data_IF_516033526460
#
_entry.id   IF_516033526460
#
_cell.length_a   1.000
_cell.length_b   1.000
_cell.length_c   1.000
_cell.angle_alpha   90.00
_cell.angle_beta   90.00
_cell.angle_gamma   90.00
#
_symmetry.space_group_name_H-M   'P 1'
#
loop_
_entity.id
_entity.type
_entity.pdbx_description
1 polymer ?
#
# COMPACT_ATOMS: atom_id res chain seq x y z
N UNK A 1 19.98 23.52 -10.99
CA UNK A 1 19.19 23.65 -12.31
C UNK A 1 19.61 25.29 -12.60
N UNK A 2 20.59 25.61 -13.40
CA UNK A 2 20.95 26.58 -13.99
C UNK A 2 20.77 27.53 -15.22
N UNK A 3 20.04 26.55 -15.87
CA UNK A 3 19.82 26.78 -17.74
C UNK A 3 18.53 26.61 -18.11
N UNK A 4 17.11 27.33 -17.39
CA UNK A 4 15.87 27.52 -17.94
C UNK A 4 15.33 28.80 -16.56
N UNK A 5 14.70 30.04 -17.32
CA UNK A 5 14.49 31.00 -16.72
C UNK A 5 12.86 30.99 -16.00
N UNK A 6 12.74 30.10 -15.05
CA UNK A 6 11.49 29.04 -14.64
C UNK A 6 11.45 29.58 -12.93
N UNK A 7 10.23 30.74 -12.85
CA UNK A 7 10.47 31.24 -11.56
C UNK A 7 10.60 30.10 -10.02
N UNK A 8 10.27 28.64 -10.71
CA UNK A 8 10.10 27.57 -9.78
C UNK A 8 10.93 26.54 -10.50
N UNK A 9 11.02 25.98 -11.02
CA UNK A 9 11.61 24.62 -11.37
C UNK A 9 11.17 23.27 -10.33
N UNK A 10 10.38 22.54 -10.90
CA UNK A 10 10.00 21.48 -9.61
C UNK A 10 10.93 21.21 -9.42
N UNK A 11 10.92 20.70 -7.91
CA UNK A 11 12.06 19.97 -6.97
C UNK A 11 12.54 18.61 -7.62
N UNK A 12 13.67 17.91 -8.40
CA UNK A 12 14.10 16.97 -8.24
C UNK A 12 13.41 15.68 -7.41
N UNK A 13 13.14 15.71 -5.89
CA UNK A 13 13.11 14.74 -5.35
C UNK A 13 11.23 14.70 -5.52
N UNK A 14 10.78 16.00 -5.67
CA UNK A 14 9.51 15.61 -5.62
C UNK A 14 8.90 15.00 -7.00
N UNK A 15 9.94 15.52 -8.11
CA UNK A 15 9.55 14.93 -9.34
C UNK A 15 10.29 13.40 -9.43
N UNK A 16 11.05 12.88 -8.56
CA UNK A 16 11.29 11.36 -8.69
C UNK A 16 10.30 10.72 -7.24
N UNK A 17 9.94 10.97 -6.54
CA UNK A 17 8.58 11.05 -5.46
C UNK A 17 7.42 10.67 -6.72
N UNK A 18 7.07 11.43 -6.59
CA UNK A 18 5.41 11.40 -7.72
C UNK A 18 5.86 10.85 -9.21
N UNK A 19 6.83 10.17 -9.32
CA UNK A 19 6.98 8.86 -10.75
C UNK A 19 7.02 7.91 -9.79
N UNK A 20 7.83 7.79 -8.78
CA UNK A 20 7.82 6.27 -7.71
C UNK A 20 7.11 5.82 -7.27
N UNK A 21 5.77 7.21 -6.94
CA UNK A 21 4.33 6.98 -6.27
C UNK A 21 3.94 5.93 -7.58
N UNK A 22 3.49 6.88 -8.69
CA UNK A 22 2.88 6.30 -10.17
C UNK A 22 3.32 4.74 -10.46
N UNK A 23 4.53 4.41 -10.68
CA UNK A 23 5.42 2.87 -10.46
C UNK A 23 4.32 2.44 -9.29
N UNK A 24 4.60 2.48 -7.80
CA UNK A 24 4.03 1.82 -6.56
C UNK A 24 2.28 1.56 -7.21
N UNK A 25 1.41 2.69 -7.46
CA UNK A 25 -0.13 2.52 -7.89
C UNK A 25 -0.11 1.49 -9.42
N UNK A 26 0.88 1.83 -9.79
CA UNK A 26 1.03 0.64 -11.44
C UNK A 26 1.02 -1.01 -11.40
N UNK A 27 1.70 -0.89 -10.22
CA UNK A 27 2.78 -2.16 -9.14
C UNK A 27 1.54 -2.78 -8.55
N UNK A 28 0.63 -2.20 -7.84
CA UNK A 28 -0.54 -2.59 -7.50
C UNK A 28 -1.55 -2.94 -7.99
N UNK A 29 -1.93 -2.00 -8.86
CA UNK A 29 -3.24 -2.68 -10.23
C UNK A 29 -2.45 -3.84 -10.65
N UNK A 30 -1.25 -3.73 -11.23
CA UNK A 30 -0.86 -5.57 -11.55
C UNK A 30 -0.52 -6.62 -10.86
N UNK A 31 -0.62 -6.53 -9.32
CA UNK A 31 -0.50 -7.59 -8.78
C UNK A 31 -1.71 -7.95 -8.81
N UNK A 32 -2.80 -6.93 -8.26
CA UNK A 32 -4.34 -7.52 -8.12
C UNK A 32 -5.01 -8.01 -9.11
N UNK A 33 -4.42 -7.34 -10.75
CA UNK A 33 -5.38 -8.30 -11.77
C UNK A 33 -4.72 -9.33 -11.98
N UNK A 34 -3.01 -9.72 -11.37
CA UNK A 34 -3.05 -11.22 -11.80
C UNK A 34 -3.07 -11.93 -10.75
N UNK A 35 -3.42 -11.85 -9.55
CA UNK A 35 -4.20 -12.28 -8.09
C UNK A 35 -5.71 -12.40 -8.34
N UNK A 36 -6.47 -11.33 -9.40
CA UNK A 36 -8.15 -11.86 -10.26
C UNK A 36 -7.53 -13.01 -10.74
N UNK A 37 -6.55 -13.50 -11.60
CA UNK A 37 -6.58 -14.46 -12.35
C UNK A 37 -6.72 -15.86 -11.57
N UNK A 38 -6.21 -15.76 -10.57
CA UNK A 38 -6.34 -16.77 -9.15
C UNK A 38 -7.85 -17.02 -8.60
N UNK A 39 -8.66 -16.32 -8.78
CA UNK A 39 -10.07 -16.14 -8.13
C UNK A 39 -9.74 -14.65 -7.35
N UNK A 40 -9.99 -13.66 -8.08
CA UNK A 40 -9.91 -12.63 -6.96
C UNK A 40 -11.27 -12.06 -5.99
N UNK A 41 -11.21 -10.98 -5.66
CA UNK A 41 -12.24 -10.76 -5.05
C UNK A 41 -13.55 -12.05 -4.74
N UNK A 42 -14.32 -12.37 -3.95
CA UNK A 42 -14.95 -12.65 -3.80
C UNK A 42 -16.35 -12.58 -2.07
N UNK A 43 -17.93 -12.42 -2.57
CA UNK A 43 -18.46 -12.20 -1.19
C UNK A 43 -18.34 -13.43 -0.23
N UNK A 44 -18.29 -14.57 -1.11
CA UNK A 44 -17.98 -15.99 -0.48
C UNK A 44 -16.94 -16.52 0.37
N UNK A 45 -15.70 -15.38 0.50
CA UNK A 45 -14.11 -15.79 1.00
C UNK A 45 -13.73 -14.59 0.89
N UNK A 46 -13.32 -14.55 2.38
CA UNK A 46 -11.64 -13.17 2.75
C UNK A 46 -10.44 -13.57 1.87
N UNK A 47 -9.89 -14.61 1.36
CA UNK A 47 -8.86 -15.26 1.30
C UNK A 47 -8.11 -14.59 0.09
N UNK A 48 -8.71 -14.06 -0.63
CA UNK A 48 -7.93 -12.90 -1.84
C UNK A 48 -7.00 -12.04 -0.61
N UNK A 49 -7.90 -11.13 0.13
CA UNK A 49 -7.66 -10.52 1.03
C UNK A 49 -6.53 -10.43 1.54
N UNK A 50 -5.98 -11.08 2.30
CA UNK A 50 -5.47 -12.43 3.01
C UNK A 50 -4.39 -12.47 2.43
N UNK A 51 -4.44 -13.61 0.91
CA UNK A 51 -2.95 -13.63 0.49
C UNK A 51 -2.17 -12.26 0.06
N UNK A 52 -3.46 -11.36 -0.68
CA UNK A 52 -2.89 -10.15 -0.99
C UNK A 52 -2.02 -9.17 -0.75
N UNK A 53 -2.14 -9.25 1.14
CA UNK A 53 -1.32 -8.70 1.73
C UNK A 53 -0.11 -9.56 1.89
N UNK A 54 0.10 -10.53 1.90
CA UNK A 54 1.78 -11.13 1.25
C UNK A 54 2.81 -10.69 0.59
N UNK A 55 1.43 -10.46 -0.92
CA UNK A 55 2.21 -10.05 -2.01
C UNK A 55 2.78 -8.36 -2.15
N UNK A 56 1.56 -7.91 -1.08
CA UNK A 56 1.92 -6.21 -0.55
C UNK A 56 3.67 -6.17 -0.14
N UNK A 57 3.87 -7.03 0.98
CA UNK A 57 4.91 -7.12 1.80
C UNK A 57 6.00 -7.61 1.07
N UNK A 58 5.97 -8.37 -0.06
CA UNK A 58 6.74 -8.61 -0.48
C UNK A 58 7.63 -7.49 -1.21
N UNK A 59 6.41 -6.44 -1.69
CA UNK A 59 6.76 -5.63 -2.79
C UNK A 59 7.59 -4.48 -1.96
N UNK A 60 6.74 -3.87 -0.58
CA UNK A 60 7.69 -3.02 0.07
C UNK A 60 8.76 -3.76 0.29
N UNK A 61 9.29 -4.90 1.16
CA UNK A 61 10.30 -5.01 1.51
C UNK A 61 11.46 -5.41 0.51
N UNK A 62 10.94 -5.31 -1.00
CA UNK A 62 12.04 -5.09 -2.44
C UNK A 62 12.02 -3.22 -2.24
N UNK A 63 11.43 -2.82 -2.17
CA UNK A 63 11.58 -1.57 -2.42
C UNK A 63 12.19 -0.78 -1.05
N UNK A 64 11.74 -1.24 0.24
CA UNK A 64 13.02 -1.13 1.32
C UNK A 64 13.92 -1.53 1.00
N UNK A 65 14.62 -2.49 0.36
CA UNK A 65 15.79 -2.99 0.96
C UNK A 65 16.60 -3.27 -0.52
N UNK A 66 15.80 -3.02 -1.73
CA UNK A 66 16.83 -3.18 -3.19
C UNK A 66 16.61 -1.64 -3.60
N UNK A 67 15.47 -1.09 -3.77
CA UNK A 67 15.30 0.33 -4.51
C UNK A 67 15.92 1.51 -3.70
N UNK A 68 15.22 1.65 -2.98
CA UNK A 68 15.70 2.68 -1.27
C UNK A 68 17.28 3.04 -1.24
N UNK A 69 18.02 1.81 -1.62
CA UNK A 69 20.19 1.90 -1.02
C UNK A 69 19.86 2.81 -2.60
N UNK A 70 19.58 2.28 -3.73
CA UNK A 70 19.52 2.65 -4.92
C UNK A 70 19.59 4.31 -5.18
N UNK A 71 18.03 4.86 -4.60
CA UNK A 71 17.41 6.32 -5.05
C UNK A 71 17.85 6.85 -4.08
N UNK A 72 19.44 6.94 -3.17
CA UNK A 72 19.60 7.39 -1.82
C UNK A 72 19.81 8.73 -2.39
N UNK A 73 19.41 9.53 -3.39
CA UNK A 73 19.74 10.88 -3.66
C UNK A 73 19.43 12.33 -2.84
N UNK A 74 18.33 11.82 -2.18
CA UNK A 74 17.31 12.90 -1.67
C UNK A 74 16.73 11.88 -0.18
N UNK A 75 17.66 11.59 0.84
CA UNK A 75 17.70 10.26 1.91
C UNK A 75 16.37 11.36 2.73
N UNK A 76 16.70 12.72 3.38
CA UNK A 76 15.97 13.52 4.11
C UNK A 76 14.26 13.86 3.63
N UNK A 77 14.29 13.75 2.30
CA UNK A 77 13.02 13.78 1.46
C UNK A 77 12.23 12.75 0.76
N UNK A 78 13.47 11.24 0.67
CA UNK A 78 12.44 10.64 -0.33
C UNK A 78 13.31 9.38 0.68
N UNK A 79 12.39 8.50 1.36
CA UNK A 79 12.38 6.88 1.39
C UNK A 79 11.54 5.83 0.61
N UNK A 80 11.89 5.79 -0.72
CA UNK A 80 11.10 4.61 -1.51
C UNK A 80 10.31 3.49 -0.59
N UNK A 81 10.83 2.60 0.35
CA UNK A 81 10.09 1.75 0.91
C UNK A 81 9.20 2.60 2.00
N UNK A 82 9.64 4.06 2.45
CA UNK A 82 8.23 4.74 3.03
C UNK A 82 7.33 4.96 2.78
N UNK A 83 7.11 5.51 1.43
CA UNK A 83 6.54 6.01 -0.11
C UNK A 83 6.08 4.72 -0.41
N UNK A 84 6.58 3.40 -0.35
CA UNK A 84 5.57 2.17 -0.58
C UNK A 84 4.64 1.75 0.18
N UNK A 85 5.04 1.72 1.49
CA UNK A 85 4.52 1.41 2.39
C UNK A 85 3.22 2.55 2.65
N UNK A 86 3.42 3.53 2.61
CA UNK A 86 2.17 4.53 2.25
C UNK A 86 1.05 4.56 1.73
N UNK A 87 2.02 4.38 -0.14
CA UNK A 87 0.90 4.58 -1.07
C UNK A 87 -0.08 2.99 -1.42
N UNK A 88 1.05 1.89 -1.04
CA UNK A 88 0.15 0.55 -1.24
C UNK A 88 -0.71 0.39 0.00
N UNK A 89 -0.60 0.72 0.81
CA UNK A 89 -1.65 0.77 2.46
C UNK A 89 -2.78 1.57 2.01
N UNK A 90 -2.90 2.89 0.88
CA UNK A 90 -3.77 4.04 1.02
C UNK A 90 -5.02 2.54 -0.20
N UNK A 91 -4.22 1.80 -1.14
CA UNK A 91 -5.03 1.82 -1.83
C UNK A 91 -5.87 0.52 -1.48
N UNK A 92 -4.91 -0.36 -0.49
CA UNK A 92 -5.40 -1.78 -0.12
C UNK A 92 -6.47 -1.59 0.98
N UNK A 93 -6.19 -0.34 1.79
CA UNK A 93 -7.19 0.38 2.43
C UNK A 93 -8.63 0.40 1.96
N UNK A 94 -8.81 1.58 0.78
CA UNK A 94 -9.75 1.23 0.04
C UNK A 94 -10.44 0.43 -0.41
N UNK A 95 -9.64 -0.56 -1.09
CA UNK A 95 -10.27 -1.59 -1.48
C UNK A 95 -10.64 -2.12 -0.70
N UNK A 96 -10.33 -2.95 0.22
CA UNK A 96 -10.42 -3.64 1.27
C UNK A 96 -12.26 -3.15 1.90
N UNK A 97 -12.20 -1.71 2.06
CA UNK A 97 -13.37 -1.49 2.70
C UNK A 97 -14.25 -1.47 1.74
N UNK A 98 -14.66 -0.97 0.51
CA UNK A 98 -15.34 -1.55 -0.56
C UNK A 98 -15.82 -2.94 -0.42
N UNK A 99 -14.78 -3.84 0.07
CA UNK A 99 -15.14 -5.28 -0.67
C UNK A 99 -16.10 -5.40 0.95
N UNK A 100 -15.68 -5.32 2.26
CA UNK A 100 -16.23 -5.59 3.39
C UNK A 100 -17.88 -4.67 3.53
N UNK A 101 -17.95 -3.99 2.93
CA UNK A 101 -19.43 -3.08 2.98
C UNK A 101 -19.94 -4.20 2.53
N UNK A 102 -19.34 -4.63 0.98
CA UNK A 102 -20.28 -5.84 0.18
C UNK A 102 -20.58 -7.39 1.13
N UNK A 103 -19.78 -7.32 1.55
CA UNK A 103 -19.55 -8.85 2.51
C UNK A 103 -20.19 -8.47 3.98
N UNK A 104 -20.50 -7.16 4.39
CA UNK A 104 -21.66 -6.91 5.34
C UNK A 104 -22.86 -7.20 5.08
N UNK A 105 -23.30 -6.68 3.90
CA UNK A 105 -24.39 -7.12 3.10
C UNK A 105 -25.54 -8.87 3.25
N UNK A 106 -24.04 -10.02 2.71
CA UNK A 106 -24.38 -10.95 2.82
C UNK A 106 -24.20 -11.96 3.73
N UNK A 107 -23.27 -11.72 4.53
CA UNK A 107 -22.42 -12.22 5.45
C UNK A 107 -22.15 -13.94 5.67
N UNK A 108 -21.84 -14.19 4.30
CA UNK A 108 -21.04 -15.76 3.55
C UNK A 108 -20.02 -16.08 4.39
N UNK A 109 -18.89 -15.54 4.82
CA UNK A 109 -17.86 -15.95 5.85
C UNK A 109 -18.28 -16.69 7.24
N UNK A 110 -17.27 -16.99 8.29
CA UNK A 110 -17.84 -17.33 9.55
C UNK A 110 -16.99 -16.33 9.97
N UNK A 111 -17.13 -15.94 11.10
CA UNK A 111 -17.12 -14.90 12.16
C UNK A 111 -15.23 -15.19 12.14
N UNK A 112 -14.57 -16.30 12.38
CA UNK A 112 -13.11 -16.60 12.66
C UNK A 112 -12.35 -15.96 11.56
N UNK A 113 -13.01 -16.34 10.01
CA UNK A 113 -12.32 -15.73 8.70
C UNK A 113 -12.39 -14.25 8.94
N UNK A 114 -13.00 -13.57 9.43
CA UNK A 114 -13.01 -12.29 8.96
C UNK A 114 -11.97 -11.44 10.45
N UNK A 115 -12.19 -12.64 11.29
CA UNK A 115 -11.06 -12.21 12.80
C UNK A 115 -9.94 -12.58 12.06
N UNK A 116 -9.71 -13.35 11.66
CA UNK A 116 -7.80 -13.63 10.82
C UNK A 116 -8.04 -12.73 9.76
N UNK A 117 -8.42 -12.37 8.96
CA UNK A 117 -8.46 -11.34 7.96
C UNK A 117 -8.10 -9.88 9.05
N UNK A 118 -8.70 -9.36 9.70
CA UNK A 118 -8.82 -8.01 10.96
C UNK A 118 -7.11 -8.18 11.51
N UNK A 119 -6.56 -9.56 12.28
CA UNK A 119 -5.55 -9.33 12.48
C UNK A 119 -4.00 -9.53 11.52
N UNK A 120 -4.36 -10.39 10.42
CA UNK A 120 -3.36 -9.66 9.76
C UNK A 120 -3.10 -8.12 9.04
N UNK A 121 -4.13 -7.47 8.67
CA UNK A 121 -4.39 -6.20 8.61
C UNK A 121 -4.00 -5.26 9.55
N UNK A 122 -4.04 -5.67 11.17
CA UNK A 122 -3.40 -5.01 12.15
C UNK A 122 -2.19 -5.19 12.20
N UNK A 123 -1.54 -6.52 11.76
CA UNK A 123 -0.06 -6.69 11.75
C UNK A 123 0.73 -5.88 10.69
N UNK A 124 -0.16 -5.79 9.67
CA UNK A 124 0.57 -5.15 8.42
C UNK A 124 0.54 -3.75 8.71
N UNK A 125 -0.32 -3.11 9.39
CA UNK A 125 -0.30 -1.75 9.59
C UNK A 125 0.79 -1.02 10.62
N UNK A 126 0.87 -2.16 11.61
CA UNK A 126 1.77 -1.54 12.96
C UNK A 126 3.43 -2.53 12.42
N UNK A 127 3.58 -2.92 11.20
CA UNK A 127 5.31 -3.63 10.98
C UNK A 127 5.21 -2.52 9.75
N UNK A 128 4.46 -1.77 8.93
CA UNK A 128 4.98 -0.76 7.61
C UNK A 128 4.45 0.63 8.07
N UNK A 129 3.15 0.78 8.30
CA UNK A 129 2.67 1.90 8.40
C UNK A 129 2.56 2.64 9.55
N UNK A 130 2.66 2.43 10.76
CA UNK A 130 2.22 3.02 12.47
C UNK A 130 3.70 4.25 12.60
N UNK A 131 4.60 3.75 12.15
CA UNK A 131 5.73 4.94 12.20
C UNK A 131 6.02 5.55 11.15
N UNK A 132 5.56 5.16 10.31
CA UNK A 132 5.66 6.95 8.71
C UNK A 132 5.13 8.01 9.33
N UNK A 133 5.98 8.41 8.97
CA UNK A 133 5.64 10.47 9.53
C UNK A 133 4.13 10.94 9.62
N UNK A 134 3.72 10.56 8.45
CA UNK A 134 1.89 10.93 8.10
C UNK A 134 0.86 9.90 8.73
N UNK A 135 1.46 8.70 9.85
CA UNK A 135 0.67 8.12 10.56
C UNK A 135 0.68 7.84 12.18
N UNK A 136 1.95 8.13 12.21
CA UNK A 136 2.84 8.56 13.69
C UNK A 136 1.83 8.96 14.77
N UNK A 137 0.58 9.81 14.86
CA UNK A 137 0.21 10.43 15.90
C UNK A 137 -1.27 10.50 15.21
N UNK A 138 -1.69 9.24 13.92
CA UNK A 138 -2.80 9.45 13.74
C UNK A 138 -3.49 7.96 14.41
N UNK A 139 -5.11 8.18 14.99
CA UNK A 139 -5.93 6.58 15.12
C UNK A 139 -5.70 5.60 14.29
N UNK A 140 -5.13 4.67 14.57
CA UNK A 140 -5.06 3.75 13.60
C UNK A 140 -6.63 2.89 12.75
N UNK A 141 -6.78 3.51 11.61
CA UNK A 141 -8.60 3.39 10.80
C UNK A 141 -8.35 1.97 10.07
N UNK A 142 -9.18 0.91 10.30
CA UNK A 142 -9.06 -0.04 10.24
C UNK A 142 -10.43 -0.70 9.04
N UNK A 143 -10.53 -1.24 7.93
CA UNK A 143 -11.49 -1.42 7.24
C UNK A 143 -12.28 -2.32 7.94
N UNK A 144 -14.05 -1.61 8.41
CA UNK A 144 -14.37 -2.91 9.76
C UNK A 144 -16.32 -3.06 8.94
#
# INVERSE_FOLDING_TARGET
MKVLELASPPRASNVVSECAKACMQATYQLMFESCCEDGGPSADSVNFWFDFLDYMMRVIEDDKNIYTPVLNQFPQELSVGNLSAATLWQLYKTDLQMALEEHAQTKKCSTPEYMNLYFKVKGFYFKYVADLPQYKDSIPEFPA
#
